data_IF_703002041122
#
_entry.id   IF_703002041122
#
_cell.length_a   1.000
_cell.length_b   1.000
_cell.length_c   1.000
_cell.angle_alpha   90.00
_cell.angle_beta   90.00
_cell.angle_gamma   90.00
#
_symmetry.space_group_name_H-M   'P 1'
#
loop_
_entity.id
_entity.type
_entity.pdbx_description
1 polymer ?
#
# COMPACT_ATOMS: atom_id res chain seq x y z
N UNK A 1 27.37 40.55 -72.62
CA UNK A 1 26.24 39.93 -72.99
C UNK A 1 26.55 38.86 -71.59
N UNK A 2 25.93 39.17 -70.10
CA UNK A 2 26.27 38.39 -69.02
C UNK A 2 24.72 39.20 -68.11
N UNK A 3 23.76 38.66 -68.33
CA UNK A 3 22.07 38.37 -67.61
C UNK A 3 22.55 38.19 -65.93
N UNK A 4 22.69 39.32 -65.15
CA UNK A 4 21.89 39.22 -63.52
C UNK A 4 20.93 38.16 -63.61
N UNK A 5 20.96 37.50 -62.59
CA UNK A 5 19.76 36.98 -62.24
C UNK A 5 18.61 38.06 -60.77
N UNK A 6 17.48 37.59 -61.59
CA UNK A 6 16.40 37.49 -60.45
C UNK A 6 16.52 36.76 -58.72
N UNK A 7 16.78 37.43 -57.91
CA UNK A 7 16.63 36.76 -56.46
C UNK A 7 15.80 37.59 -55.79
N UNK A 8 14.14 37.41 -56.06
CA UNK A 8 13.17 37.78 -55.23
C UNK A 8 13.63 37.42 -53.91
N UNK A 9 13.69 38.49 -52.65
CA UNK A 9 13.68 38.06 -51.34
C UNK A 9 12.70 38.79 -50.69
N UNK A 10 11.58 37.71 -50.79
CA UNK A 10 10.25 38.04 -49.72
C UNK A 10 10.74 37.69 -48.23
N UNK A 11 10.71 38.11 -47.60
CA UNK A 11 11.05 38.29 -45.87
C UNK A 11 9.91 38.56 -45.36
N UNK A 12 9.37 37.49 -45.25
CA UNK A 12 8.11 36.95 -44.48
C UNK A 12 8.11 37.38 -43.24
N UNK A 13 8.04 38.94 -42.20
CA UNK A 13 8.11 39.23 -41.24
C UNK A 13 7.22 38.63 -40.23
N UNK A 14 7.13 37.74 -39.69
CA UNK A 14 6.10 37.22 -38.30
C UNK A 14 5.78 38.49 -37.40
N UNK A 15 4.68 38.47 -37.33
CA UNK A 15 4.35 39.27 -36.25
C UNK A 15 4.94 39.13 -34.62
N UNK A 16 6.31 38.96 -34.15
CA UNK A 16 5.98 39.01 -32.70
C UNK A 16 5.22 39.75 -31.59
N UNK A 17 4.38 38.83 -31.58
CA UNK A 17 2.36 38.82 -29.87
C UNK A 17 3.68 39.14 -28.88
N UNK A 18 3.29 40.66 -28.87
CA UNK A 18 3.95 40.84 -27.57
C UNK A 18 2.81 40.43 -26.28
N UNK A 19 3.20 39.10 -25.81
CA UNK A 19 2.81 38.45 -24.54
C UNK A 19 2.86 39.73 -23.42
N UNK A 20 2.28 40.72 -23.28
CA UNK A 20 1.88 41.72 -22.08
C UNK A 20 1.73 40.31 -20.97
N UNK A 21 2.76 40.88 -19.82
CA UNK A 21 3.17 40.91 -18.45
C UNK A 21 1.54 39.82 -18.06
N UNK A 22 1.39 38.62 -17.71
CA UNK A 22 0.71 38.10 -16.91
C UNK A 22 1.15 38.07 -15.70
N UNK A 23 0.44 38.48 -14.75
CA UNK A 23 1.51 38.72 -13.17
C UNK A 23 1.67 37.77 -12.70
N UNK A 24 3.09 37.69 -12.25
CA UNK A 24 3.95 37.06 -10.70
C UNK A 24 2.69 36.25 -10.03
N UNK A 25 1.61 35.18 -10.33
CA UNK A 25 1.09 34.34 -9.26
C UNK A 25 2.27 33.39 -9.11
N UNK A 26 3.55 33.47 -8.09
CA UNK A 26 4.00 32.72 -7.28
C UNK A 26 3.35 31.31 -7.61
N UNK A 27 2.91 30.51 -7.94
CA UNK A 27 2.56 29.30 -7.64
C UNK A 27 3.66 28.52 -6.73
N UNK A 28 3.15 28.94 -5.45
CA UNK A 28 3.73 27.80 -4.29
C UNK A 28 4.13 26.86 -4.67
N UNK A 29 4.81 25.85 -5.76
CA UNK A 29 5.79 24.80 -5.51
C UNK A 29 5.30 24.33 -4.02
N UNK A 30 4.21 23.39 -3.37
CA UNK A 30 4.34 22.71 -2.97
C UNK A 30 5.36 21.83 -3.07
N UNK A 31 6.95 21.66 -2.91
CA UNK A 31 7.70 21.36 -2.13
C UNK A 31 6.86 20.41 -1.01
N UNK A 32 6.63 18.71 -1.35
CA UNK A 32 5.87 18.32 -0.78
C UNK A 32 7.42 17.76 0.56
N UNK A 33 6.73 18.49 1.51
CA UNK A 33 8.37 18.57 2.82
C UNK A 33 7.87 16.57 3.07
N UNK A 34 9.28 16.41 2.63
CA UNK A 34 10.02 14.64 3.24
C UNK A 34 9.07 14.07 4.42
N UNK A 35 7.87 13.45 4.63
CA UNK A 35 7.41 12.71 5.44
C UNK A 35 8.36 12.79 6.28
N UNK A 36 7.81 13.56 7.30
CA UNK A 36 8.22 13.88 8.80
C UNK A 36 8.94 12.28 9.59
N UNK A 37 9.49 11.96 9.45
CA UNK A 37 10.29 10.44 10.00
C UNK A 37 9.39 10.41 11.53
N UNK A 38 8.67 9.80 12.08
CA UNK A 38 8.67 9.81 13.21
C UNK A 38 9.93 9.39 14.42
N UNK A 39 9.60 10.83 15.08
CA UNK A 39 10.85 10.49 16.07
C UNK A 39 10.62 9.38 16.99
N UNK A 40 11.14 8.68 17.20
CA UNK A 40 10.92 7.28 18.07
C UNK A 40 11.48 7.95 19.93
N UNK A 41 10.62 8.13 20.54
CA UNK A 41 11.21 8.87 21.72
C UNK A 41 11.62 7.58 22.50
N UNK A 42 12.77 7.41 23.23
CA UNK A 42 12.97 6.29 24.06
C UNK A 42 12.23 6.32 25.49
N UNK A 43 11.82 5.14 25.80
CA UNK A 43 11.04 4.65 26.95
C UNK A 43 11.65 5.48 27.99
N UNK A 44 13.50 5.92 28.20
CA UNK A 44 13.61 6.67 29.04
C UNK A 44 13.97 8.17 28.65
N UNK A 45 13.10 8.68 28.18
CA UNK A 45 13.29 10.44 27.75
C UNK A 45 12.30 10.70 28.33
N UNK A 46 11.91 11.84 29.20
CA UNK A 46 10.22 12.28 29.69
C UNK A 46 9.98 12.90 27.94
N UNK A 47 8.66 13.08 28.01
CA UNK A 47 8.04 13.23 26.58
C UNK A 47 8.23 15.05 27.29
N UNK A 48 8.53 15.79 25.54
CA UNK A 48 8.12 16.96 25.81
C UNK A 48 6.76 17.27 25.62
N UNK A 49 6.02 18.42 26.63
CA UNK A 49 4.86 18.84 26.63
C UNK A 49 4.21 19.39 25.61
N UNK A 50 3.30 18.67 24.91
CA UNK A 50 2.77 19.38 23.70
C UNK A 50 2.05 20.53 24.41
N UNK A 51 1.97 21.79 23.78
CA UNK A 51 2.02 23.02 23.90
C UNK A 51 -0.05 23.03 24.26
N UNK A 52 -0.24 22.07 23.90
CA UNK A 52 -2.09 22.04 24.50
C UNK A 52 -2.15 20.93 25.85
N UNK A 53 -1.21 20.62 26.05
CA UNK A 53 -1.15 19.45 27.65
C UNK A 53 -1.57 19.98 28.82
N UNK A 54 -2.12 21.83 28.68
CA UNK A 54 -2.84 21.99 29.54
C UNK A 54 -4.03 22.47 29.55
N UNK A 55 -4.97 22.17 28.57
CA UNK A 55 -5.96 22.51 28.17
C UNK A 55 -7.16 21.35 27.46
N UNK A 56 -6.69 20.49 27.99
CA UNK A 56 -7.73 19.50 28.00
C UNK A 56 -8.97 20.28 29.01
N UNK A 57 -10.21 20.10 28.92
CA UNK A 57 -11.34 20.10 29.88
C UNK A 57 -11.55 19.50 29.95
N UNK A 58 -12.07 19.26 31.17
CA UNK A 58 -12.91 17.65 31.44
C UNK A 58 -13.78 17.66 30.98
N UNK A 59 -13.81 16.63 29.84
CA UNK A 59 -14.78 16.21 28.63
C UNK A 59 -16.02 15.74 29.87
N UNK A 60 -17.24 16.73 29.44
CA UNK A 60 -18.61 16.13 30.56
C UNK A 60 -19.02 14.77 30.17
N UNK A 61 -19.43 13.94 31.52
CA UNK A 61 -19.26 12.73 31.21
C UNK A 61 -21.28 12.31 30.17
N UNK A 62 -21.41 13.66 30.50
CA UNK A 62 -22.93 13.35 30.05
C UNK A 62 -23.30 14.00 28.39
N UNK A 63 -22.57 14.45 27.99
CA UNK A 63 -22.48 14.36 26.68
C UNK A 63 -21.90 13.59 25.84
N UNK A 64 -20.69 12.88 26.29
CA UNK A 64 -20.25 11.86 25.06
C UNK A 64 -20.23 10.53 25.45
N UNK A 65 -21.42 10.28 26.67
CA UNK A 65 -21.49 8.95 27.15
C UNK A 65 -20.59 8.23 28.03
N UNK A 66 -20.93 7.98 28.98
CA UNK A 66 -19.81 7.19 30.20
C UNK A 66 -19.19 5.92 29.20
N UNK A 67 -18.09 5.69 28.82
CA UNK A 67 -16.71 4.54 28.60
C UNK A 67 -18.18 2.95 29.19
N UNK A 68 -18.22 2.12 28.79
CA UNK A 68 -19.33 1.21 29.07
C UNK A 68 -18.08 0.55 30.12
N UNK A 69 -18.53 0.47 31.28
CA UNK A 69 -17.45 -0.07 32.41
C UNK A 69 -17.10 -1.59 31.95
N UNK A 70 -15.79 -1.73 31.59
CA UNK A 70 -14.99 -3.12 31.71
C UNK A 70 -14.82 -3.72 32.20
N UNK A 71 -15.55 -3.63 33.66
CA UNK A 71 -15.43 -4.07 34.77
C UNK A 71 -16.88 -4.66 35.37
N UNK A 72 -17.43 -5.49 35.45
CA UNK A 72 -18.50 -5.61 36.93
C UNK A 72 -18.25 -6.00 37.95
N UNK A 73 -19.02 -5.65 38.94
CA UNK A 73 -19.38 -5.84 40.29
C UNK A 73 -20.35 -6.37 40.52
N UNK A 74 -20.81 -7.96 41.51
CA UNK A 74 -21.83 -8.37 41.63
C UNK A 74 -21.50 -8.18 43.30
N UNK A 75 -22.39 -7.72 43.97
CA UNK A 75 -22.76 -7.74 45.65
C UNK A 75 -23.34 -9.40 45.67
N UNK A 76 -21.98 -10.45 46.63
CA UNK A 76 -23.09 -11.55 46.68
C UNK A 76 -23.77 -11.08 48.00
N UNK A 77 -25.02 -11.30 48.02
CA UNK A 77 -26.23 -11.22 48.92
C UNK A 77 -25.57 -12.07 50.00
N UNK A 78 -25.53 -12.05 51.73
CA UNK A 78 -25.95 -12.28 52.49
C UNK A 78 -24.43 -12.55 52.80
N UNK A 79 -23.15 -12.51 52.77
CA UNK A 79 -21.80 -12.31 52.67
C UNK A 79 -21.07 -11.04 52.90
N UNK A 80 -21.64 -9.80 52.47
CA UNK A 80 -20.58 -8.61 52.98
C UNK A 80 -20.14 -8.47 51.35
N UNK A 81 -19.32 -9.84 50.65
CA UNK A 81 -18.37 -9.55 50.00
C UNK A 81 -18.79 -9.37 48.21
N UNK A 82 -17.89 -8.71 47.77
CA UNK A 82 -18.74 -8.29 45.88
C UNK A 82 -17.60 -9.07 45.37
N UNK A 83 -17.94 -9.55 44.41
CA UNK A 83 -17.44 -10.15 43.48
C UNK A 83 -17.03 -9.09 42.21
N UNK A 84 -15.85 -8.67 41.70
CA UNK A 84 -15.21 -8.07 40.94
C UNK A 84 -14.26 -8.78 39.65
N UNK A 85 -14.94 -8.65 38.44
CA UNK A 85 -14.31 -9.04 37.34
C UNK A 85 -13.64 -8.03 36.44
N UNK A 86 -11.98 -7.96 36.70
CA UNK A 86 -11.39 -7.07 35.67
C UNK A 86 -11.20 -7.67 34.96
N UNK A 87 -11.41 -7.74 33.48
CA UNK A 87 -10.71 -8.62 32.25
C UNK A 87 -9.27 -7.61 32.19
N UNK A 88 -7.94 -8.21 32.07
CA UNK A 88 -6.83 -7.95 32.07
C UNK A 88 -6.86 -6.51 30.97
N UNK A 89 -6.29 -5.45 30.50
CA UNK A 89 -6.40 -4.31 29.96
C UNK A 89 -5.28 -4.42 28.59
N UNK A 90 -4.84 -5.82 28.39
CA UNK A 90 -3.29 -6.11 27.24
C UNK A 90 -4.17 -7.42 26.31
N UNK A 91 -5.70 -7.97 26.17
CA UNK A 91 -5.32 -8.82 25.58
C UNK A 91 -6.68 -8.98 25.15
N UNK A 92 -7.00 -9.25 23.21
CA UNK A 92 -8.10 -10.00 23.15
C UNK A 92 -8.21 -10.99 23.76
N UNK A 93 -9.22 -10.96 24.83
CA UNK A 93 -9.80 -12.25 25.24
C UNK A 93 -9.96 -13.55 24.28
N UNK A 94 -8.25 -14.46 23.97
CA UNK A 94 -8.67 -15.44 23.16
C UNK A 94 -8.32 -17.05 24.31
N UNK A 95 -8.94 -16.66 25.64
CA UNK A 95 -8.57 -17.54 26.87
C UNK A 95 -10.07 -18.11 27.64
N UNK A 96 -10.97 -17.32 27.20
CA UNK A 96 -12.21 -17.80 27.62
C UNK A 96 -12.75 -19.06 26.16
N UNK A 97 -13.13 -20.24 26.86
CA UNK A 97 -13.34 -21.01 25.79
C UNK A 97 -14.71 -20.77 24.64
N UNK A 98 -14.86 -19.45 24.72
CA UNK A 98 -15.28 -18.85 24.00
C UNK A 98 -15.02 -19.23 22.23
N UNK A 99 -15.48 -19.82 21.12
CA UNK A 99 -14.70 -20.01 20.02
C UNK A 99 -14.61 -18.31 19.44
N UNK A 100 -13.24 -18.44 19.39
CA UNK A 100 -13.69 -17.12 18.52
C UNK A 100 -14.31 -16.48 17.70
N UNK A 101 -14.25 -15.12 17.42
CA UNK A 101 -15.45 -14.67 16.71
C UNK A 101 -15.14 -14.72 15.10
N UNK A 102 -14.01 -15.13 14.75
CA UNK A 102 -14.19 -15.88 12.87
C UNK A 102 -13.77 -16.96 13.37
N UNK A 103 -14.23 -18.16 13.96
CA UNK A 103 -14.53 -19.47 14.24
C UNK A 103 -16.17 -19.39 13.93
N UNK A 104 -17.28 -18.32 14.71
CA UNK A 104 -18.15 -18.64 14.44
C UNK A 104 -18.67 -17.92 13.81
N UNK A 105 -17.76 -16.78 12.70
CA UNK A 105 -18.06 -16.19 11.75
C UNK A 105 -18.04 -17.38 10.38
N UNK A 106 -17.42 -18.11 10.44
CA UNK A 106 -16.59 -19.32 10.13
C UNK A 106 -18.03 -20.16 9.65
N UNK A 107 -18.80 -20.50 11.22
CA UNK A 107 -19.54 -20.88 11.57
C UNK A 107 -20.57 -20.43 11.41
N UNK A 108 -20.81 -19.07 10.52
CA UNK A 108 -22.51 -18.62 9.71
C UNK A 108 -22.91 -17.71 10.99
N UNK A 109 -22.34 -17.52 12.31
CA UNK A 109 -23.07 -16.18 12.98
C UNK A 109 -22.43 -15.33 12.67
N UNK A 110 -23.69 -14.28 12.61
CA UNK A 110 -22.95 -12.57 13.13
C UNK A 110 -22.93 -12.26 13.92
N UNK A 111 -21.41 -11.89 13.47
CA UNK A 111 -20.29 -11.62 15.12
C UNK A 111 -20.52 -10.07 14.43
N UNK A 112 -20.91 -8.94 15.20
CA UNK A 112 -20.71 -7.78 15.55
C UNK A 112 -18.95 -7.49 15.57
N UNK A 113 -18.68 -7.05 14.73
CA UNK A 113 -17.15 -6.61 14.99
C UNK A 113 -16.81 -5.17 15.59
N UNK A 114 -16.60 -5.05 16.84
CA UNK A 114 -16.74 -3.54 16.68
C UNK A 114 -15.38 -3.37 16.24
N UNK A 115 -15.54 -1.89 15.55
CA UNK A 115 -14.46 -1.84 14.17
C UNK A 115 -13.10 -1.07 14.72
N UNK A 116 -13.12 -1.51 15.62
CA UNK A 116 -11.51 -1.48 16.24
C UNK A 116 -10.32 -2.60 15.97
N UNK A 117 -11.06 -3.77 15.80
CA UNK A 117 -10.25 -4.97 14.94
C UNK A 117 -9.81 -4.70 14.20
N UNK A 118 -10.52 -4.20 12.75
CA UNK A 118 -10.56 -4.37 11.84
C UNK A 118 -9.15 -2.97 11.12
N UNK A 119 -7.69 -3.64 11.12
CA UNK A 119 -6.77 -2.80 10.77
C UNK A 119 -7.27 -2.90 8.90
N UNK A 120 -7.93 -1.90 8.38
CA UNK A 120 -8.64 -1.15 7.21
C UNK A 120 -7.30 -1.97 6.42
N UNK A 121 -8.23 -2.91 5.44
CA UNK A 121 -7.89 -4.00 4.57
C UNK A 121 -7.76 -2.87 3.30
N UNK A 122 -6.42 -2.79 2.97
CA UNK A 122 -5.55 -2.17 2.34
C UNK A 122 -6.67 -2.00 1.16
N UNK A 123 -6.80 -0.64 0.91
CA UNK A 123 -7.99 -0.26 -0.13
C UNK A 123 -7.12 -1.27 -2.02
N UNK A 124 -6.12 -1.83 -1.91
CA UNK A 124 -5.12 -1.93 -3.01
C UNK A 124 -4.92 -3.62 -3.00
N UNK A 125 -5.78 -4.42 -1.81
CA UNK A 125 -5.84 -5.74 -1.64
C UNK A 125 -7.55 -5.47 -1.95
N UNK A 126 -7.91 -4.86 -2.80
CA UNK A 126 -8.94 -5.43 -3.83
C UNK A 126 -8.76 -6.84 -4.29
N UNK A 127 -9.94 -7.45 -3.14
CA UNK A 127 -9.68 -9.26 -3.31
C UNK A 127 -8.86 -10.11 -4.55
N UNK A 128 -7.52 -10.46 -3.54
CA UNK A 128 -7.45 -11.20 -5.07
C UNK A 128 -7.58 -11.85 -5.89
N UNK A 129 -7.55 -11.47 -6.96
CA UNK A 129 -8.26 -11.95 -8.08
C UNK A 129 -8.21 -13.09 -8.62
N UNK A 130 -8.94 -14.21 -7.86
CA UNK A 130 -8.57 -15.20 -8.21
C UNK A 130 -9.71 -15.33 -9.73
N UNK A 131 -8.96 -15.96 -10.55
CA UNK A 131 -10.12 -15.92 -11.57
C UNK A 131 -10.10 -17.74 -11.56
N UNK A 132 -11.34 -17.41 -11.40
CA UNK A 132 -12.80 -18.71 -10.78
C UNK A 132 -13.06 -19.28 -12.22
N UNK A 133 -12.63 -18.80 -13.69
CA UNK A 133 -13.03 -19.70 -14.85
C UNK A 133 -12.28 -20.24 -15.26
N UNK A 134 -12.68 -21.38 -16.41
CA UNK A 134 -12.18 -21.70 -17.65
C UNK A 134 -11.44 -20.58 -18.57
N UNK A 135 -10.36 -20.35 -18.69
CA UNK A 135 -9.51 -19.93 -19.65
C UNK A 135 -9.30 -20.37 -20.50
N UNK A 136 -10.14 -20.27 -21.75
CA UNK A 136 -9.57 -20.75 -22.96
C UNK A 136 -8.83 -19.69 -23.88
N UNK A 137 -7.47 -19.87 -24.02
CA UNK A 137 -6.93 -18.98 -25.19
C UNK A 137 -7.06 -19.19 -26.55
N UNK A 138 -7.08 -19.03 -27.65
CA UNK A 138 -6.99 -19.49 -28.81
C UNK A 138 -5.56 -20.38 -29.64
N UNK A 139 -5.28 -20.86 -29.87
CA UNK A 139 -3.83 -21.53 -30.51
C UNK A 139 -3.03 -20.30 -31.29
N UNK A 140 -3.17 -19.89 -32.18
CA UNK A 140 -2.79 -18.33 -32.51
C UNK A 140 -2.10 -17.66 -31.39
N UNK A 141 -3.25 -17.37 -30.22
CA UNK A 141 -3.06 -16.39 -29.03
C UNK A 141 -1.59 -16.82 -28.39
N UNK A 142 -1.71 -18.35 -27.95
CA UNK A 142 -0.69 -19.45 -27.51
C UNK A 142 0.55 -19.20 -28.16
N UNK A 143 1.03 -19.28 -29.40
CA UNK A 143 2.02 -19.60 -30.28
C UNK A 143 2.63 -17.96 -30.49
N UNK A 144 1.75 -16.93 -30.55
CA UNK A 144 2.34 -15.35 -30.18
C UNK A 144 2.94 -15.08 -29.03
N UNK A 145 2.17 -15.59 -28.03
CA UNK A 145 2.74 -15.61 -26.59
C UNK A 145 4.16 -16.01 -26.21
N UNK A 146 4.54 -17.46 -26.87
CA UNK A 146 5.70 -18.17 -26.90
C UNK A 146 6.90 -17.26 -27.61
N UNK A 147 6.61 -17.35 -28.88
CA UNK A 147 7.34 -16.17 -29.92
C UNK A 147 7.62 -14.63 -28.96
N UNK A 148 6.71 -14.18 -28.46
CA UNK A 148 7.03 -12.87 -28.15
C UNK A 148 7.85 -13.44 -26.61
N UNK A 149 7.88 -14.29 -25.80
CA UNK A 149 8.34 -14.72 -24.74
C UNK A 149 9.94 -15.07 -25.16
N UNK A 150 10.03 -15.95 -26.12
CA UNK A 150 11.46 -16.24 -26.99
C UNK A 150 12.23 -14.94 -27.27
N UNK A 151 11.67 -13.74 -27.61
CA UNK A 151 12.57 -12.54 -28.25
C UNK A 151 12.65 -11.54 -27.13
N UNK A 152 12.18 -12.28 -25.39
CA UNK A 152 12.66 -12.01 -24.09
C UNK A 152 11.78 -11.25 -23.83
N UNK A 153 10.65 -10.66 -24.00
CA UNK A 153 9.29 -9.75 -23.83
C UNK A 153 8.67 -10.04 -22.30
N UNK A 154 8.39 -9.45 -21.46
CA UNK A 154 8.08 -9.13 -20.15
C UNK A 154 6.68 -9.72 -20.21
N UNK A 155 6.10 -10.30 -19.25
CA UNK A 155 4.43 -10.80 -19.21
C UNK A 155 3.76 -9.83 -18.93
N UNK A 156 4.03 -8.60 -18.55
CA UNK A 156 3.65 -7.00 -18.90
C UNK A 156 3.31 -6.68 -20.44
N UNK A 157 4.48 -6.81 -20.99
CA UNK A 157 4.42 -6.15 -22.19
C UNK A 157 3.76 -7.39 -23.07
N UNK A 158 3.86 -8.75 -23.30
CA UNK A 158 3.23 -9.80 -23.70
C UNK A 158 1.48 -9.52 -23.73
N UNK A 159 1.32 -9.01 -22.71
CA UNK A 159 -0.38 -8.64 -21.97
C UNK A 159 -0.76 -8.06 -22.79
N UNK A 160 0.47 -7.07 -23.10
CA UNK A 160 -0.12 -5.65 -23.75
C UNK A 160 -0.24 -5.71 -25.34
N UNK A 161 1.06 -6.48 -25.99
CA UNK A 161 1.07 -6.39 -27.48
C UNK A 161 -0.25 -7.45 -27.98
N UNK A 162 -1.14 -8.46 -27.12
CA UNK A 162 -1.71 -8.78 -27.56
C UNK A 162 -3.67 -8.70 -27.11
N UNK A 163 -3.53 -7.46 -26.58
CA UNK A 163 -4.25 -7.06 -25.82
C UNK A 163 -5.50 -7.59 -24.88
N UNK A 164 -4.43 -8.55 -23.80
CA UNK A 164 -5.17 -9.26 -23.01
C UNK A 164 -5.74 -8.70 -21.41
N UNK A 165 -7.03 -8.60 -21.10
CA UNK A 165 -7.18 -7.89 -19.52
C UNK A 165 -6.05 -8.39 -18.60
N UNK A 166 -5.54 -7.26 -18.12
CA UNK A 166 -4.85 -7.47 -16.84
C UNK A 166 -4.51 -8.42 -15.99
N UNK A 167 -5.62 -8.86 -15.57
CA UNK A 167 -5.89 -9.82 -14.89
C UNK A 167 -5.79 -11.26 -15.37
N UNK A 168 -5.66 -11.46 -16.39
CA UNK A 168 -5.08 -13.00 -17.24
C UNK A 168 -3.23 -12.69 -17.09
N UNK A 169 -2.47 -11.91 -17.03
CA UNK A 169 -1.39 -11.42 -17.45
C UNK A 169 -0.49 -12.59 -16.32
N UNK A 170 -0.90 -12.71 -15.18
CA UNK A 170 -0.52 -13.76 -14.29
C UNK A 170 -0.21 -15.30 -14.75
N UNK A 171 -1.24 -15.89 -15.96
CA UNK A 171 -1.35 -17.04 -16.52
C UNK A 171 -0.34 -17.27 -17.71
N UNK A 172 0.02 -16.38 -18.24
CA UNK A 172 1.44 -16.18 -18.86
C UNK A 172 2.04 -17.22 -18.80
N UNK A 173 2.97 -17.14 -17.84
CA UNK A 173 3.85 -17.60 -17.64
C UNK A 173 3.70 -19.46 -17.35
N UNK A 174 2.28 -19.51 -17.52
CA UNK A 174 2.22 -21.06 -17.50
C UNK A 174 2.19 -21.89 -19.27
N UNK A 175 1.48 -20.66 -19.96
CA UNK A 175 1.75 -20.99 -21.33
C UNK A 175 2.95 -20.75 -22.05
N UNK A 176 3.59 -19.69 -21.54
CA UNK A 176 5.03 -19.63 -22.02
C UNK A 176 5.88 -19.03 -20.81
N UNK A 177 6.82 -20.39 -20.46
CA UNK A 177 7.35 -19.93 -19.16
C UNK A 177 8.75 -19.31 -19.96
N UNK A 178 9.60 -18.72 -18.88
CA UNK A 178 11.33 -17.82 -18.75
C UNK A 178 11.65 -19.03 -18.81
N UNK A 179 12.87 -19.17 -20.05
CA UNK A 179 13.90 -20.04 -19.91
C UNK A 179 14.49 -19.91 -19.11
N UNK A 180 15.43 -21.18 -18.94
CA UNK A 180 16.38 -20.74 -17.36
C UNK A 180 17.40 -19.51 -17.61
N UNK A 181 18.24 -19.68 -18.68
CA UNK A 181 18.95 -18.37 -19.06
C UNK A 181 18.16 -17.18 -18.87
N UNK A 182 17.08 -16.87 -19.18
CA UNK A 182 17.05 -15.41 -18.84
C UNK A 182 15.98 -15.47 -17.50
N UNK A 183 15.94 -16.43 -16.62
CA UNK A 183 15.39 -16.55 -15.28
C UNK A 183 17.17 -16.04 -14.19
N UNK A 184 17.94 -16.93 -14.88
CA UNK A 184 19.07 -16.64 -14.31
C UNK A 184 20.05 -15.25 -14.54
N UNK A 185 19.55 -14.36 -15.67
CA UNK A 185 19.92 -13.10 -15.90
C UNK A 185 19.63 -12.12 -15.25
N UNK A 186 17.81 -12.45 -14.60
CA UNK A 186 17.03 -11.55 -14.20
C UNK A 186 18.01 -11.50 -12.49
N UNK A 187 17.43 -13.40 -11.94
CA UNK A 187 18.43 -13.19 -10.85
C UNK A 187 19.78 -12.33 -10.68
N UNK A 188 20.79 -12.47 -11.67
CA UNK A 188 22.40 -11.30 -11.34
C UNK A 188 22.05 -10.25 -11.53
N UNK A 189 20.73 -9.79 -12.17
CA UNK A 189 20.61 -8.49 -12.31
C UNK A 189 19.98 -7.62 -10.97
N UNK A 190 19.21 -8.88 -10.50
CA UNK A 190 18.89 -8.42 -9.27
C UNK A 190 19.90 -8.41 -7.94
N UNK A 191 20.87 -9.34 -8.40
CA UNK A 191 21.79 -9.31 -7.09
C UNK A 191 22.90 -8.27 -7.06
N UNK A 192 23.13 -7.44 -8.11
CA UNK A 192 23.78 -6.34 -9.22
C UNK A 192 23.23 -5.65 -8.39
N UNK A 193 21.55 -4.76 -8.37
CA UNK A 193 21.02 -3.63 -7.99
C UNK A 193 21.27 -3.97 -6.37
N UNK A 194 21.17 -5.34 -5.85
CA UNK A 194 21.68 -5.61 -4.27
C UNK A 194 22.67 -5.01 -3.93
N UNK A 195 23.70 -5.24 -4.57
CA UNK A 195 25.29 -4.69 -4.16
C UNK A 195 25.49 -3.57 -4.53
N UNK A 196 24.97 -2.89 -5.55
CA UNK A 196 24.75 -1.24 -5.11
C UNK A 196 23.95 -0.40 -4.02
N UNK A 197 23.48 -1.67 -3.06
CA UNK A 197 22.48 -0.94 -1.62
C UNK A 197 23.48 -0.32 -0.76
N UNK A 198 23.69 0.70 -0.64
CA UNK A 198 24.44 1.16 0.81
C UNK A 198 23.90 0.80 1.83
N UNK A 199 25.05 0.73 3.23
CA UNK A 199 24.73 -0.23 4.54
C UNK A 199 23.24 -0.04 5.19
N UNK A 200 22.65 1.15 4.88
CA UNK A 200 21.88 1.55 6.03
C UNK A 200 20.39 0.72 5.47
N UNK A 201 20.56 0.59 3.84
CA UNK A 201 19.26 0.17 2.93
C UNK A 201 19.29 -1.35 3.03
N UNK A 202 20.47 -2.01 3.22
CA UNK A 202 20.63 -3.12 3.58
C UNK A 202 20.41 -3.54 4.93
N UNK A 203 20.78 -2.87 6.07
CA UNK A 203 19.97 -3.33 7.42
C UNK A 203 18.51 -3.15 7.69
N UNK A 204 18.07 -1.67 6.86
CA UNK A 204 16.41 -2.56 6.78
C UNK A 204 15.98 -3.22 6.14
N UNK A 205 16.32 -3.36 5.41
CA UNK A 205 15.75 -4.89 4.12
C UNK A 205 16.06 -5.94 4.93
N UNK A 206 16.88 -5.80 5.59
CA UNK A 206 17.13 -7.25 6.68
C UNK A 206 16.05 -6.94 7.72
N UNK A 207 15.96 -5.93 8.47
CA UNK A 207 14.71 -5.97 9.68
C UNK A 207 13.52 -6.06 9.01
N UNK A 208 13.20 -5.66 7.63
CA UNK A 208 11.74 -5.92 7.01
C UNK A 208 11.62 -7.08 6.94
N UNK A 209 12.98 -8.26 6.05
CA UNK A 209 12.94 -9.38 6.22
C UNK A 209 12.25 -9.99 7.29
N UNK A 210 12.87 -10.08 8.58
CA UNK A 210 12.84 -10.96 9.79
C UNK A 210 11.51 -9.82 10.50
N UNK A 211 10.86 -8.88 10.43
CA UNK A 211 9.43 -8.79 10.41
C UNK A 211 8.82 -9.39 10.28
N UNK A 212 8.79 -9.77 8.57
CA UNK A 212 7.87 -10.71 8.13
C UNK A 212 7.88 -12.23 8.24
N UNK A 213 9.30 -12.66 8.76
CA UNK A 213 9.14 -13.78 9.23
C UNK A 213 8.55 -14.25 10.41
N UNK A 214 8.15 -12.77 11.59
CA UNK A 214 7.86 -12.58 12.35
C UNK A 214 6.49 -13.03 12.88
N UNK A 215 5.74 -12.60 12.00
CA UNK A 215 4.15 -11.83 11.37
C UNK A 215 4.12 -12.90 10.79
#
# INVERSE_FOLDING_TARGET
MASPTLASSSRTILPRLAITSIGSTRGVLHRARPARIPKLLSPHAPKEPLPTSGTSHPVDPKKHGAPTPLTSAVSLEDSGLTFHHSPPPTMPSYTNGAVPTLLRWIGGENVALTGEEGAPVSRKNKERKSYTGELEWTEDVVQRMQQLRAEGKSRSEIGKSLNLPADQYRLIARVAPQTAVQAASKLTELEEQKSTWGYRKKLSRAVRSKRKEFW
#
